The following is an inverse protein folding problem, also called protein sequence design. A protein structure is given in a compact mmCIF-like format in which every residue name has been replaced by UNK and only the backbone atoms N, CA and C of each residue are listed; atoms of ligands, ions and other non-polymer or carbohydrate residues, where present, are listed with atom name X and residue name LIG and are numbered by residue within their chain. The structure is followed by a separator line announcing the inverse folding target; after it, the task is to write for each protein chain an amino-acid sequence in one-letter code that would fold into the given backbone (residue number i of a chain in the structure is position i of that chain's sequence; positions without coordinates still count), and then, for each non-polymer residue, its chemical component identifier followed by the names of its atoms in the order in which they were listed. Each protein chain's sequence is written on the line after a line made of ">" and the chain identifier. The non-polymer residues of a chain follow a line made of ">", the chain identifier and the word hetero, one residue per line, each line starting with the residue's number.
data_IF_113528919928
#
_entry.id   IF_113528919928
#
_cell.length_a   1.000
_cell.length_b   1.000
_cell.length_c   1.000
_cell.angle_alpha   90.00
_cell.angle_beta   90.00
_cell.angle_gamma   90.00
#
_symmetry.space_group_name_H-M   'P 1'
#
loop_
_entity.id
_entity.type
_entity.pdbx_description
1 polymer ?
#
# COMPACT_ATOMS: atom_id res chain seq x y z
N UNK A 1 11.23 -21.54 -27.39
CA UNK A 1 9.86 -22.30 -27.98
C UNK A 1 8.38 -21.46 -27.36
N UNK A 2 7.41 -22.45 -27.47
CA UNK A 2 6.28 -21.43 -26.51
C UNK A 2 6.22 -20.89 -25.39
N UNK A 3 7.27 -21.28 -24.63
CA UNK A 3 7.90 -20.44 -23.07
C UNK A 3 9.88 -20.59 -23.92
N UNK A 4 9.92 -19.16 -23.36
CA UNK A 4 11.36 -19.01 -23.50
C UNK A 4 12.28 -20.30 -22.56
N UNK A 5 11.95 -20.20 -21.28
CA UNK A 5 12.63 -21.23 -20.41
C UNK A 5 11.44 -22.17 -19.87
N UNK A 6 11.35 -23.40 -20.17
CA UNK A 6 10.91 -23.82 -19.40
C UNK A 6 11.03 -25.29 -18.40
N UNK A 7 10.40 -25.18 -16.89
CA UNK A 7 11.77 -26.75 -16.38
C UNK A 7 10.43 -27.84 -16.04
N UNK A 8 10.35 -28.82 -16.53
CA UNK A 8 9.39 -29.96 -16.45
C UNK A 8 9.83 -31.15 -16.59
N UNK A 9 11.37 -31.36 -16.52
CA UNK A 9 11.93 -32.23 -16.08
C UNK A 9 11.61 -32.85 -14.30
N UNK A 10 11.90 -34.10 -14.09
CA UNK A 10 12.25 -34.86 -13.02
C UNK A 10 14.06 -33.75 -12.55
N UNK A 11 13.38 -33.57 -10.69
CA UNK A 11 14.79 -33.13 -10.45
C UNK A 11 14.76 -31.63 -9.62
N UNK A 12 14.83 -31.35 -8.60
CA UNK A 12 15.30 -29.77 -8.59
C UNK A 12 16.04 -28.83 -9.45
N UNK A 13 16.24 -27.75 -9.49
CA UNK A 13 17.26 -26.68 -10.70
C UNK A 13 18.03 -26.07 -10.10
N UNK A 14 19.12 -25.85 -9.68
CA UNK A 14 20.07 -24.96 -8.96
C UNK A 14 19.32 -23.70 -9.46
N UNK A 15 20.42 -23.44 -10.10
CA UNK A 15 20.54 -21.99 -10.38
C UNK A 15 20.06 -21.13 -11.98
N UNK A 16 19.38 -20.25 -12.84
CA UNK A 16 19.17 -19.94 -13.81
C UNK A 16 19.71 -18.62 -13.78
N UNK A 17 20.44 -17.98 -14.95
CA UNK A 17 21.08 -16.87 -14.80
C UNK A 17 20.72 -16.46 -16.24
N UNK A 18 19.74 -15.29 -16.47
CA UNK A 18 19.92 -14.40 -17.65
C UNK A 18 21.12 -13.23 -17.68
N UNK A 19 22.00 -13.51 -18.29
CA UNK A 19 23.19 -12.48 -18.46
C UNK A 19 23.04 -10.88 -18.99
N UNK A 20 23.51 -10.32 -18.78
CA UNK A 20 24.11 -9.16 -19.76
C UNK A 20 23.84 -9.33 -20.98
N UNK A 21 22.67 -8.76 -21.80
CA UNK A 21 22.39 -9.20 -23.45
C UNK A 21 21.73 -10.43 -23.67
N UNK A 22 21.69 -11.25 -22.75
CA UNK A 22 20.81 -11.92 -22.67
C UNK A 22 19.52 -11.64 -22.84
N UNK A 23 18.50 -12.86 -23.84
CA UNK A 23 17.27 -12.05 -23.92
C UNK A 23 16.60 -13.81 -23.69
N UNK A 24 15.81 -13.99 -23.10
CA UNK A 24 14.37 -15.03 -23.23
C UNK A 24 13.34 -14.72 -23.18
N UNK A 25 12.75 -15.22 -24.41
CA UNK A 25 11.67 -14.89 -24.76
C UNK A 25 10.35 -16.11 -24.92
N UNK A 26 9.51 -15.70 -24.77
CA UNK A 26 8.11 -16.89 -24.78
C UNK A 26 7.14 -16.41 -25.91
N UNK A 27 7.23 -17.29 -27.01
CA UNK A 27 6.43 -16.96 -27.96
C UNK A 27 4.92 -17.52 -27.89
N UNK A 28 4.48 -18.45 -27.17
CA UNK A 28 3.13 -18.80 -26.78
C UNK A 28 2.80 -18.62 -25.47
N UNK A 29 3.76 -18.73 -24.40
CA UNK A 29 3.82 -18.65 -23.16
C UNK A 29 4.86 -17.58 -22.21
N UNK A 30 5.48 -17.88 -20.85
CA UNK A 30 6.08 -17.06 -20.27
C UNK A 30 7.60 -17.35 -21.10
N UNK A 31 8.22 -16.10 -20.59
CA UNK A 31 9.40 -15.88 -20.65
C UNK A 31 10.38 -17.37 -19.94
N UNK A 32 9.76 -17.33 -18.50
CA UNK A 32 9.80 -18.46 -17.49
C UNK A 32 8.82 -18.84 -16.81
N UNK A 33 8.95 -20.60 -16.80
CA UNK A 33 8.29 -21.08 -16.13
C UNK A 33 8.68 -22.30 -15.62
N UNK A 34 8.12 -22.19 -14.72
CA UNK A 34 8.61 -23.44 -13.83
C UNK A 34 7.42 -24.37 -13.22
N UNK A 35 7.38 -26.15 -13.18
CA UNK A 35 6.32 -26.89 -12.86
C UNK A 35 7.01 -27.81 -11.82
N UNK A 36 8.37 -27.21 -11.40
CA UNK A 36 9.41 -28.26 -10.13
C UNK A 36 9.99 -26.69 -9.38
N UNK A 37 10.42 -27.16 -8.80
CA UNK A 37 11.42 -26.33 -7.37
C UNK A 37 12.64 -26.02 -8.08
N UNK A 38 12.79 -24.41 -8.19
CA UNK A 38 14.15 -24.29 -8.92
C UNK A 38 14.61 -23.53 -7.70
N UNK A 39 15.96 -23.51 -7.46
CA UNK A 39 16.89 -22.69 -6.41
C UNK A 39 16.89 -21.04 -6.86
N UNK A 40 17.44 -20.86 -7.68
CA UNK A 40 17.45 -19.50 -8.10
C UNK A 40 17.28 -19.18 -9.32
N UNK A 41 16.76 -17.88 -9.61
CA UNK A 41 16.88 -17.41 -10.61
C UNK A 41 17.05 -15.46 -10.91
N UNK A 42 18.50 -15.46 -12.12
CA UNK A 42 18.88 -13.88 -11.84
C UNK A 42 18.79 -13.78 -13.07
N UNK A 43 18.13 -12.32 -13.11
CA UNK A 43 18.17 -11.82 -14.35
C UNK A 43 19.23 -10.52 -14.31
N UNK A 44 20.47 -10.04 -14.93
CA UNK A 44 21.52 -9.61 -14.95
C UNK A 44 21.04 -8.12 -15.18
N UNK A 45 21.66 -7.01 -15.18
CA UNK A 45 21.68 -5.73 -15.52
C UNK A 45 21.96 -6.15 -17.13
N UNK A 46 21.14 -5.48 -17.68
CA UNK A 46 20.97 -5.80 -19.54
C UNK A 46 20.35 -6.93 -20.38
N UNK A 47 20.04 -7.91 -19.04
CA UNK A 47 19.14 -8.85 -19.62
C UNK A 47 17.79 -8.68 -19.30
N UNK A 48 16.77 -8.95 -20.51
CA UNK A 48 15.70 -8.51 -20.57
C UNK A 48 15.11 -10.25 -20.98
N UNK A 49 13.71 -10.52 -19.68
CA UNK A 49 12.76 -11.67 -19.77
C UNK A 49 11.72 -11.17 -20.36
N UNK A 50 10.92 -11.62 -21.24
CA UNK A 50 9.69 -10.86 -22.25
C UNK A 50 8.94 -12.14 -22.81
N UNK A 51 7.36 -11.68 -22.72
CA UNK A 51 6.65 -12.48 -23.41
C UNK A 51 5.45 -11.53 -24.27
N UNK A 52 5.41 -11.53 -25.51
CA UNK A 52 4.37 -11.28 -26.03
C UNK A 52 2.94 -11.81 -25.93
N UNK A 53 2.09 -12.90 -25.56
CA UNK A 53 1.49 -13.94 -25.58
C UNK A 53 1.32 -13.73 -24.25
N UNK A 54 1.61 -13.94 -22.86
CA UNK A 54 1.30 -14.87 -21.67
C UNK A 54 1.90 -13.45 -20.65
N UNK A 55 1.91 -14.11 -19.43
CA UNK A 55 2.53 -13.47 -18.12
C UNK A 55 4.65 -13.06 -18.75
N UNK A 56 4.86 -12.51 -17.93
CA UNK A 56 6.46 -12.09 -18.38
C UNK A 56 7.29 -13.62 -17.02
N UNK A 57 7.11 -13.97 -16.10
CA UNK A 57 7.27 -15.04 -15.60
C UNK A 57 6.44 -15.50 -14.71
N UNK A 58 6.52 -16.66 -14.82
CA UNK A 58 5.02 -17.94 -13.95
C UNK A 58 5.61 -18.59 -12.79
N UNK A 59 5.71 -18.29 -11.78
CA UNK A 59 6.16 -19.22 -10.62
C UNK A 59 5.05 -20.18 -10.09
N UNK A 60 5.02 -21.34 -10.70
CA UNK A 60 4.10 -22.40 -10.52
C UNK A 60 4.49 -23.39 -9.54
N UNK A 61 5.27 -23.26 -9.16
CA UNK A 61 6.22 -24.42 -7.94
C UNK A 61 7.02 -23.63 -7.28
N UNK A 62 7.96 -23.81 -6.00
CA UNK A 62 8.65 -23.30 -5.31
C UNK A 62 10.32 -22.44 -6.16
N UNK A 63 9.79 -21.34 -6.42
CA UNK A 63 11.49 -20.34 -6.08
C UNK A 63 11.48 -20.15 -5.24
N UNK A 64 13.39 -20.56 -4.75
CA UNK A 64 13.55 -19.70 -3.51
C UNK A 64 14.39 -18.01 -3.18
N UNK A 65 14.61 -18.26 -5.02
CA UNK A 65 15.18 -16.67 -5.06
C UNK A 65 14.84 -16.05 -6.51
N UNK A 66 14.27 -14.77 -6.63
CA UNK A 66 14.17 -14.25 -7.86
C UNK A 66 14.93 -12.80 -7.64
N UNK A 67 15.93 -12.84 -8.50
CA UNK A 67 16.86 -11.53 -8.32
C UNK A 67 16.67 -10.82 -9.66
N UNK A 68 16.35 -9.54 -9.96
CA UNK A 68 15.78 -8.55 -10.96
C UNK A 68 16.42 -7.30 -11.23
N UNK A 69 17.63 -7.31 -12.34
CA UNK A 69 18.33 -6.45 -11.85
C UNK A 69 18.40 -5.57 -14.00
N UNK A 70 17.93 -6.87 -14.00
CA UNK A 70 17.61 -6.42 -15.97
C UNK A 70 15.87 -6.04 -16.12
N UNK A 71 15.21 -6.65 -17.14
CA UNK A 71 14.09 -5.77 -17.78
C UNK A 71 12.96 -7.93 -17.67
N UNK A 72 12.39 -7.74 -16.80
CA UNK A 72 11.08 -8.24 -17.43
C UNK A 72 9.79 -7.85 -17.58
N UNK A 73 9.11 -7.73 -18.59
CA UNK A 73 8.19 -7.35 -19.34
C UNK A 73 7.09 -8.54 -19.73
N UNK A 74 5.61 -8.24 -19.41
CA UNK A 74 5.08 -8.37 -20.84
C UNK A 74 4.66 -7.55 -21.77
N UNK A 75 4.00 -7.30 -23.00
CA UNK A 75 3.70 -6.57 -23.88
C UNK A 75 1.96 -6.69 -24.27
N UNK A 76 1.53 -8.05 -23.47
CA UNK A 76 0.11 -8.26 -23.92
C UNK A 76 -0.70 -7.83 -22.93
N UNK A 77 -1.84 -6.88 -23.74
CA UNK A 77 -2.77 -6.57 -22.61
C UNK A 77 -3.65 -7.61 -22.04
N UNK A 78 -3.95 -7.34 -20.37
CA UNK A 78 -4.30 -8.10 -19.51
C UNK A 78 -3.67 -9.03 -19.13
N UNK A 79 -2.25 -8.69 -19.18
CA UNK A 79 -1.36 -9.90 -18.15
C UNK A 79 -0.39 -9.42 -17.55
N UNK A 80 0.28 -10.33 -16.18
CA UNK A 80 1.36 -10.01 -15.45
C UNK A 80 2.79 -10.57 -15.83
N UNK A 81 3.55 -8.97 -15.05
CA UNK A 81 5.11 -9.16 -15.40
C UNK A 81 5.59 -10.53 -14.69
N UNK A 82 4.76 -10.78 -13.46
CA UNK A 82 5.31 -12.07 -12.78
C UNK A 82 4.12 -12.64 -12.13
N UNK A 83 4.21 -13.47 -12.10
CA UNK A 83 2.59 -14.13 -11.05
C UNK A 83 3.56 -14.83 -10.09
N UNK A 84 3.04 -15.16 -9.11
CA UNK A 84 4.15 -16.19 -8.06
C UNK A 84 2.44 -16.59 -7.57
N UNK A 85 2.37 -17.84 -8.02
CA UNK A 85 0.71 -19.32 -7.71
C UNK A 85 1.71 -20.39 -7.22
N UNK A 86 2.44 -20.16 -6.84
CA UNK A 86 3.32 -21.30 -5.66
C UNK A 86 4.30 -20.69 -4.38
N UNK A 87 5.04 -20.63 -3.79
CA UNK A 87 6.24 -20.21 -2.81
C UNK A 87 7.40 -19.52 -4.11
N UNK A 88 7.39 -18.15 -3.36
CA UNK A 88 8.56 -17.26 -4.04
C UNK A 88 9.32 -16.65 -2.51
N UNK A 89 10.61 -17.62 -2.17
CA UNK A 89 11.05 -16.82 -0.61
C UNK A 89 10.90 -15.53 -0.76
N UNK A 90 12.29 -15.01 -1.95
CA UNK A 90 12.42 -13.93 -1.92
C UNK A 90 12.40 -12.96 -3.01
N UNK A 91 11.92 -11.87 -3.67
CA UNK A 91 12.24 -11.12 -4.36
C UNK A 91 12.81 -9.91 -4.23
N UNK A 92 13.76 -9.67 -5.04
CA UNK A 92 14.72 -8.95 -4.92
C UNK A 92 14.89 -8.06 -6.55
N UNK A 93 14.03 -7.09 -6.45
CA UNK A 93 14.25 -5.89 -7.90
C UNK A 93 15.22 -4.85 -7.51
N UNK A 94 16.13 -4.23 -8.43
CA UNK A 94 16.62 -3.64 -8.76
C UNK A 94 16.44 -2.77 -10.12
N UNK A 95 15.96 -3.78 -10.85
CA UNK A 95 15.65 -3.20 -12.45
C UNK A 95 14.52 -2.92 -12.38
N UNK A 96 13.50 -3.39 -13.56
CA UNK A 96 12.12 -3.23 -14.31
C UNK A 96 11.59 -4.54 -14.27
N UNK A 97 10.12 -4.53 -13.31
CA UNK A 97 8.92 -5.06 -13.57
C UNK A 97 7.70 -4.93 -14.21
N UNK A 98 7.23 -4.78 -15.25
CA UNK A 98 6.36 -4.45 -16.09
C UNK A 98 5.29 -5.17 -16.96
N UNK A 99 4.31 -5.17 -15.82
CA UNK A 99 3.14 -5.84 -16.53
C UNK A 99 1.71 -4.87 -17.27
N UNK A 100 0.87 -5.46 -18.00
CA UNK A 100 -0.42 -4.27 -18.48
C UNK A 100 -0.84 -4.36 -17.30
N UNK A 101 -1.30 -5.70 -16.36
CA UNK A 101 -2.04 -5.65 -15.91
C UNK A 101 -1.68 -5.57 -14.59
N UNK A 102 -0.69 -6.66 -13.68
CA UNK A 102 -0.03 -6.34 -12.56
C UNK A 102 1.06 -6.43 -12.62
N UNK A 103 2.03 -5.54 -12.02
CA UNK A 103 3.68 -5.66 -12.51
C UNK A 103 4.22 -7.17 -11.80
N UNK A 104 3.60 -7.34 -10.09
CA UNK A 104 3.65 -8.33 -9.30
C UNK A 104 2.40 -8.79 -9.02
N UNK A 105 1.81 -10.07 -9.10
CA UNK A 105 0.66 -10.65 -9.00
C UNK A 105 1.42 -11.86 -7.85
N UNK A 106 0.96 -11.29 -6.75
CA UNK A 106 1.07 -12.57 -5.61
C UNK A 106 0.22 -13.11 -5.16
N UNK A 107 -0.40 -14.92 -5.68
CA UNK A 107 -1.17 -15.26 -5.75
C UNK A 107 -1.06 -16.40 -4.18
N UNK A 108 0.13 -16.68 -4.30
CA UNK A 108 -0.21 -18.18 -3.12
C UNK A 108 1.29 -17.81 -1.98
N UNK A 109 2.22 -17.99 -2.14
CA UNK A 109 3.31 -17.32 -1.27
C UNK A 109 4.65 -16.16 -2.01
N UNK A 110 4.98 -15.39 -1.22
CA UNK A 110 6.04 -14.07 -1.17
C UNK A 110 6.70 -13.82 0.13
N UNK A 111 7.66 -14.31 0.70
CA UNK A 111 7.80 -14.23 2.54
C UNK A 111 8.49 -12.67 2.06
N UNK A 112 9.34 -12.38 1.27
CA UNK A 112 10.22 -11.09 1.32
C UNK A 112 10.04 -10.88 -0.07
N UNK A 113 10.24 -9.46 -0.21
CA UNK A 113 10.14 -8.71 -1.29
C UNK A 113 10.90 -7.13 -0.93
N UNK A 114 12.05 -7.01 -1.87
CA UNK A 114 12.92 -6.09 -1.72
C UNK A 114 12.89 -5.07 -2.85
N UNK A 115 12.34 -4.01 -2.95
CA UNK A 115 12.42 -3.13 -4.52
C UNK A 115 13.50 -2.34 -4.00
N UNK A 116 14.69 -2.10 -4.24
CA UNK A 116 15.49 -1.33 -3.85
C UNK A 116 15.77 0.27 -4.63
N UNK A 117 15.99 1.01 -4.28
CA UNK A 117 16.21 2.09 -5.10
C UNK A 117 16.13 2.59 -6.56
N UNK A 118 16.56 1.84 -7.08
CA UNK A 118 16.72 1.86 -9.03
C UNK A 118 15.54 0.93 -9.47
N UNK A 119 14.68 0.12 -8.66
CA UNK A 119 13.65 -0.98 -8.66
C UNK A 119 12.41 -0.27 -9.38
N UNK A 120 12.23 -0.54 -10.43
CA UNK A 120 10.56 -0.13 -10.72
C UNK A 120 9.64 -1.31 -11.02
N UNK A 121 8.65 -1.40 -10.64
CA UNK A 121 7.29 -2.08 -10.27
C UNK A 121 5.97 -1.46 -11.27
N UNK A 122 6.00 -2.03 -12.42
CA UNK A 122 4.91 -1.34 -12.75
C UNK A 122 3.78 -1.94 -13.53
N UNK A 123 2.57 -1.59 -13.19
CA UNK A 123 1.51 -2.52 -14.03
C UNK A 123 0.45 -1.20 -14.38
N UNK A 124 -0.04 -1.93 -15.80
CA UNK A 124 -1.57 -0.65 -15.92
C UNK A 124 -2.18 -0.89 -15.27
N UNK A 125 -2.89 -1.64 -14.11
CA UNK A 125 -3.36 -1.80 -13.21
C UNK A 125 -3.23 -1.38 -11.56
N UNK A 126 -2.63 -2.30 -11.23
CA UNK A 126 -1.53 -2.06 -9.93
C UNK A 126 -0.99 -2.80 -10.05
N UNK A 127 0.41 -2.04 -9.52
CA UNK A 127 2.19 -2.37 -9.55
C UNK A 127 2.46 -3.03 -9.13
N UNK A 128 1.99 -3.44 -7.40
CA UNK A 128 1.95 -4.90 -6.87
C UNK A 128 0.27 -5.27 -6.62
N UNK A 129 0.27 -6.72 -6.41
CA UNK A 129 -1.07 -6.74 -6.10
C UNK A 129 -0.76 -8.06 -5.08
N UNK A 130 -0.97 -8.08 -3.79
CA UNK A 130 -0.81 -8.82 -2.50
C UNK A 130 -2.26 -9.96 -2.72
N UNK A 131 -2.48 -11.00 -3.14
CA UNK A 131 -3.47 -11.96 -3.21
C UNK A 131 -3.62 -12.97 -2.77
N UNK A 132 -3.04 -13.06 -1.40
CA UNK A 132 -2.27 -14.58 -0.30
C UNK A 132 -2.67 -13.59 0.88
N UNK A 133 -3.08 -14.63 1.80
CA UNK A 133 -3.03 -14.78 3.07
C UNK A 133 -1.88 -14.57 4.00
N UNK A 134 -0.84 -14.66 3.09
CA UNK A 134 0.23 -15.91 3.56
C UNK A 134 1.15 -14.77 4.51
N UNK A 135 1.61 -14.17 5.30
CA UNK A 135 2.45 -13.37 6.20
C UNK A 135 3.67 -13.07 5.01
N UNK A 136 3.69 -12.16 4.99
CA UNK A 136 4.83 -11.37 3.96
C UNK A 136 5.26 -10.03 4.69
N UNK A 137 6.70 -10.24 4.48
CA UNK A 137 7.02 -8.38 4.64
C UNK A 137 7.85 -7.62 3.64
N UNK A 138 7.26 -6.52 3.09
CA UNK A 138 7.67 -6.07 1.74
C UNK A 138 8.73 -4.81 2.31
N UNK A 139 9.54 -4.42 1.43
CA UNK A 139 10.28 -2.79 1.71
C UNK A 139 10.18 -2.09 0.22
N UNK A 140 10.64 -1.47 0.17
CA UNK A 140 10.32 -0.52 -0.88
C UNK A 140 11.51 0.75 -0.83
N UNK A 141 12.28 1.09 -1.45
CA UNK A 141 12.83 2.08 -1.42
C UNK A 141 12.88 2.82 -3.08
N UNK A 142 12.56 1.66 -4.46
CA UNK A 142 12.28 2.34 -5.66
C UNK A 142 10.66 2.70 -5.54
N UNK A 143 10.33 2.17 -7.06
CA UNK A 143 9.07 2.72 -7.63
C UNK A 143 8.11 1.82 -7.61
N UNK A 144 6.65 1.73 -6.40
CA UNK A 144 5.55 0.71 -7.36
C UNK A 144 4.93 2.09 -8.10
N UNK A 145 4.47 1.59 -9.16
CA UNK A 145 2.91 2.57 -9.98
C UNK A 145 2.53 1.29 -10.27
N UNK A 146 0.73 1.58 -10.08
CA UNK A 146 -0.11 1.41 -10.69
C UNK A 146 -1.25 2.51 -11.39
N UNK A 147 -2.23 1.74 -12.71
CA UNK A 147 -2.86 2.81 -13.01
C UNK A 147 -4.21 2.73 -12.00
N UNK A 148 -4.34 2.19 -11.24
CA UNK A 148 -5.84 2.04 -10.41
C UNK A 148 -5.02 2.46 -8.74
N UNK A 149 -4.48 1.35 -8.64
CA UNK A 149 -3.39 1.21 -7.48
C UNK A 149 -2.07 0.72 -7.49
N UNK A 150 -1.10 2.04 -6.37
CA UNK A 150 0.38 1.33 -6.68
C UNK A 150 0.34 0.05 -6.19
N UNK A 151 -0.04 -0.22 -4.71
CA UNK A 151 -0.23 -1.62 -4.41
C UNK A 151 -1.75 -1.88 -3.79
N UNK A 152 -1.83 -2.89 -4.32
CA UNK A 152 -3.33 -3.55 -3.39
C UNK A 152 -2.78 -4.75 -2.85
N UNK A 153 -3.21 -4.50 -1.59
CA UNK A 153 -3.54 -5.97 -0.27
C UNK A 153 -5.10 -6.64 -0.29
N UNK A 154 -4.89 -7.41 -1.12
CA UNK A 154 -6.48 -8.11 -1.02
C UNK A 154 -6.46 -8.57 0.08
N UNK A 155 -5.47 -9.46 0.77
CA UNK A 155 -4.91 -9.96 1.80
C UNK A 155 -4.05 -9.65 2.99
N UNK A 156 -4.04 -10.35 3.93
CA UNK A 156 -2.69 -10.29 4.60
C UNK A 156 -1.72 -9.66 4.16
N UNK A 157 -0.89 -8.92 4.69
CA UNK A 157 0.63 -8.37 4.75
C UNK A 157 1.02 -7.96 6.45
N UNK A 158 2.36 -8.75 6.77
CA UNK A 158 2.82 -8.83 8.27
C UNK A 158 3.31 -7.12 8.10
N UNK A 159 3.91 -6.56 7.02
CA UNK A 159 4.77 -5.58 7.28
C UNK A 159 4.74 -5.50 5.98
N UNK A 160 4.48 -3.91 5.87
CA UNK A 160 5.40 -3.06 4.26
C UNK A 160 5.87 -2.14 4.70
N UNK A 161 7.16 -1.83 4.58
CA UNK A 161 7.86 -0.20 4.39
C UNK A 161 8.36 0.49 3.26
N UNK A 162 7.88 1.27 3.44
CA UNK A 162 7.88 2.35 2.10
C UNK A 162 9.16 3.15 2.47
N UNK A 163 10.58 3.11 2.31
CA UNK A 163 11.36 3.73 2.71
C UNK A 163 11.56 5.00 2.42
N UNK A 164 12.83 5.99 2.61
CA UNK A 164 13.11 7.00 2.45
C UNK A 164 13.34 6.85 0.55
N UNK A 165 12.97 7.59 -0.24
CA UNK A 165 12.99 7.69 -1.41
C UNK A 165 12.38 6.76 -1.89
N UNK A 166 11.46 5.86 -1.56
CA UNK A 166 10.76 5.04 -1.92
C UNK A 166 9.05 5.59 -2.24
N UNK A 167 8.93 5.63 -3.56
CA UNK A 167 7.50 6.09 -3.87
C UNK A 167 6.32 4.93 -4.26
N UNK A 168 5.62 5.13 -3.90
CA UNK A 168 3.96 4.16 -3.94
C UNK A 168 2.75 5.33 -4.84
N UNK A 169 2.59 4.45 -5.89
CA UNK A 169 1.84 6.09 -6.89
C UNK A 169 0.66 4.95 -7.57
N UNK A 170 -0.57 5.57 -7.11
CA UNK A 170 -1.54 4.99 -8.17
C UNK A 170 -2.67 5.81 -8.50
N UNK A 171 -3.20 6.10 -9.80
CA UNK A 171 -3.25 7.23 -10.48
C UNK A 171 -4.92 7.00 -10.05
N UNK A 172 -6.07 6.19 -9.86
CA UNK A 172 -7.49 6.42 -10.24
C UNK A 172 -8.37 6.42 -8.93
N UNK A 173 -7.62 5.46 -8.23
CA UNK A 173 -7.51 4.89 -6.72
C UNK A 173 -6.86 5.47 -5.60
N UNK A 174 -5.95 4.43 -5.03
CA UNK A 174 -4.80 4.66 -4.23
C UNK A 174 -3.79 4.61 -4.14
N UNK A 175 -2.57 5.71 -4.09
CA UNK A 175 -1.45 4.98 -3.76
C UNK A 175 -1.27 3.49 -3.00
N UNK A 176 -2.13 3.20 -1.69
CA UNK A 176 -2.11 2.14 -1.38
C UNK A 176 -3.37 1.89 -0.65
N UNK A 177 -3.85 0.58 -1.53
CA UNK A 177 -5.11 0.04 -1.40
C UNK A 177 -4.96 -1.20 -0.24
N UNK A 178 -5.92 -1.11 0.60
CA UNK A 178 -6.21 -1.97 1.76
C UNK A 178 -7.43 -2.83 2.32
N UNK A 179 -7.54 -3.71 1.29
CA UNK A 179 -9.02 -4.43 1.67
C UNK A 179 -9.18 -5.46 2.50
N UNK A 180 -7.73 -6.61 3.14
CA UNK A 180 -8.67 -7.55 4.06
C UNK A 180 -6.72 -7.12 4.59
N UNK A 181 -6.46 -7.07 5.85
CA UNK A 181 -4.62 -6.57 5.97
C UNK A 181 -4.66 -6.73 7.25
N UNK A 182 -3.81 -7.70 8.06
CA UNK A 182 -3.63 -7.16 9.83
C UNK A 182 -2.29 -7.03 10.10
N UNK A 183 -1.67 -6.35 8.93
CA UNK A 183 -0.19 -5.58 9.48
C UNK A 183 0.22 -4.59 9.68
N UNK A 184 0.62 -3.79 9.24
CA UNK A 184 1.58 -2.03 9.42
C UNK A 184 1.98 -1.88 8.28
N UNK A 185 1.68 -0.38 7.73
CA UNK A 185 2.08 0.04 6.36
C UNK A 185 3.02 1.36 6.93
N UNK A 186 4.33 0.95 6.79
CA UNK A 186 5.36 2.29 7.26
C UNK A 186 5.49 3.33 6.52
N UNK A 187 5.23 4.03 6.19
CA UNK A 187 5.75 5.27 5.38
C UNK A 187 6.77 6.26 5.79
N UNK A 188 8.34 5.94 5.87
CA UNK A 188 9.21 6.53 6.40
C UNK A 188 9.82 7.49 5.84
N UNK A 189 10.71 8.59 6.86
CA UNK A 189 10.83 10.03 6.60
C UNK A 189 11.44 10.30 5.22
N UNK A 190 11.00 11.26 3.94
CA UNK A 190 11.44 11.46 2.77
C UNK A 190 11.21 9.99 1.92
N UNK A 191 9.85 9.54 2.26
CA UNK A 191 8.80 8.46 1.21
C UNK A 191 7.53 9.02 1.10
N UNK A 192 7.08 8.21 -0.03
CA UNK A 192 5.68 9.42 -0.79
C UNK A 192 4.90 8.08 -0.83
N UNK A 193 3.45 8.48 -0.50
CA UNK A 193 2.20 7.20 -1.12
C UNK A 193 1.81 8.21 -1.53
N UNK A 194 1.14 7.96 -2.84
CA UNK A 194 0.45 9.28 -3.68
C UNK A 194 -0.94 8.43 -4.25
N UNK A 195 -1.65 9.98 -4.82
CA UNK A 195 -2.90 9.21 -5.77
C UNK A 195 -3.32 10.55 -6.37
N UNK A 196 -3.45 10.80 -7.71
CA UNK A 196 -3.91 11.36 -8.71
C UNK A 196 -5.11 11.97 -8.37
N UNK A 197 -5.93 11.18 -8.54
CA UNK A 197 -7.52 10.96 -8.28
C UNK A 197 -7.87 10.59 -7.31
N UNK A 198 -7.25 9.45 -6.61
CA UNK A 198 -7.86 8.64 -5.65
C UNK A 198 -7.24 9.18 -3.93
N UNK A 199 -7.03 7.88 -3.23
CA UNK A 199 -6.59 8.65 -1.86
C UNK A 199 -5.18 7.93 -1.73
N UNK A 200 -4.39 8.98 -0.58
CA UNK A 200 -3.30 8.63 -0.64
C UNK A 200 -3.11 6.81 -0.41
N UNK A 201 -3.51 6.49 0.60
CA UNK A 201 -3.78 5.43 1.84
C UNK A 201 -5.28 5.02 1.58
N UNK A 202 -5.80 3.82 1.36
CA UNK A 202 -7.26 3.65 1.13
C UNK A 202 -7.73 2.49 1.74
N UNK A 203 -8.20 2.30 3.06
CA UNK A 203 -8.69 1.10 4.10
C UNK A 203 -10.18 1.06 3.49
N UNK A 204 -10.30 0.02 2.81
CA UNK A 204 -11.88 -0.32 2.75
C UNK A 204 -12.11 -1.85 2.09
N UNK A 205 -12.83 -2.50 2.45
CA UNK A 205 -12.93 -3.81 1.85
C UNK A 205 -14.41 -4.54 2.05
N UNK A 206 -15.01 -5.41 1.91
CA UNK A 206 -16.14 -6.47 2.18
C UNK A 206 -16.52 -6.50 3.47
N UNK A 207 -16.67 -5.02 4.42
CA UNK A 207 -17.26 -5.22 5.59
C UNK A 207 -16.01 -5.56 6.63
N UNK A 208 -17.12 -5.26 7.94
CA UNK A 208 -15.49 -4.92 9.38
C UNK A 208 -14.85 -5.56 9.43
N UNK A 209 -14.90 -7.19 9.18
CA UNK A 209 -13.76 -8.44 9.66
C UNK A 209 -12.71 -7.92 8.99
N UNK A 210 -12.23 -6.95 8.29
CA UNK A 210 -10.59 -6.89 7.98
C UNK A 210 -10.25 -5.71 8.80
N UNK A 211 -9.47 -5.42 9.13
CA UNK A 211 -8.61 -4.95 10.17
C UNK A 211 -7.27 -4.79 10.26
N UNK A 212 -6.92 -3.33 9.63
CA UNK A 212 -5.36 -2.94 9.65
C UNK A 212 -4.96 -2.43 10.26
N UNK A 213 -3.61 -3.03 11.30
CA UNK A 213 -3.27 -2.17 12.50
C UNK A 213 -2.70 -1.50 12.51
N UNK A 214 -1.74 -0.89 11.56
CA UNK A 214 -1.37 0.78 11.58
C UNK A 214 -1.03 0.88 10.82
N UNK A 215 -1.49 2.36 9.76
CA UNK A 215 -0.30 3.28 9.30
C UNK A 215 0.12 4.35 10.02
N UNK A 216 1.62 3.87 9.72
CA UNK A 216 2.30 4.66 10.07
C UNK A 216 3.40 5.70 9.23
N UNK A 217 3.24 7.36 9.67
CA UNK A 217 3.32 7.65 8.87
C UNK A 217 4.48 8.49 9.50
N UNK A 218 5.89 8.82 8.42
CA UNK A 218 6.70 9.75 8.83
C UNK A 218 7.21 10.76 7.52
N UNK A 219 6.83 9.91 6.47
CA UNK A 219 6.91 10.72 5.36
C UNK A 219 5.92 11.48 4.74
N UNK A 220 5.57 11.84 3.55
CA UNK A 220 4.46 12.59 2.86
C UNK A 220 3.58 11.31 1.89
N UNK A 221 2.14 11.37 2.53
CA UNK A 221 0.67 10.83 2.27
C UNK A 221 0.03 11.83 1.66
N UNK A 222 -0.28 11.59 -0.26
CA UNK A 222 -1.41 12.70 -0.14
C UNK A 222 -2.43 11.73 -1.53
N UNK A 223 -3.30 12.52 -1.88
CA UNK A 223 -4.55 12.34 -2.03
C UNK A 223 -5.61 13.03 -2.44
N UNK A 224 -5.89 12.83 -3.88
CA UNK A 224 -7.16 13.93 -4.41
C UNK A 224 -8.38 13.64 -3.63
N UNK A 225 -9.09 13.00 -3.28
CA UNK A 225 -9.90 12.50 -2.40
C UNK A 225 -9.38 13.09 -1.11
N UNK A 226 -8.46 12.20 -0.54
CA UNK A 226 -7.94 12.01 1.15
C UNK A 226 -6.14 12.13 0.75
N UNK A 227 -5.77 11.99 2.10
CA UNK A 227 -4.72 11.41 2.27
C UNK A 227 -4.73 9.89 2.53
N UNK A 228 -5.72 10.01 4.10
CA UNK A 228 -6.13 8.81 4.19
C UNK A 228 -7.32 8.49 4.34
N UNK A 229 -8.32 7.76 3.48
CA UNK A 229 -9.23 7.11 3.92
C UNK A 229 -9.77 5.76 4.46
N UNK A 230 -10.56 5.60 5.55
CA UNK A 230 -11.06 4.38 6.15
C UNK A 230 -12.25 4.28 5.84
N UNK A 231 -13.31 3.32 5.20
CA UNK A 231 -14.45 3.16 4.32
C UNK A 231 -14.90 2.16 4.17
N UNK A 232 -15.80 1.45 4.66
CA UNK A 232 -16.47 -0.26 5.16
C UNK A 232 -14.93 -0.92 5.41
N UNK A 233 -14.19 -0.43 6.48
CA UNK A 233 -13.40 -1.50 7.09
C UNK A 233 -12.68 -1.29 7.76
N UNK A 234 -12.09 -1.80 9.19
CA UNK A 234 -11.65 -0.91 10.37
C UNK A 234 -9.67 -0.72 9.98
N UNK A 235 -9.10 0.56 10.45
CA UNK A 235 -7.91 0.89 10.88
C UNK A 235 -7.74 0.91 12.39
N UNK A 236 -7.17 0.19 13.07
CA UNK A 236 -6.82 0.13 14.47
C UNK A 236 -6.23 1.55 14.99
N UNK A 237 -5.25 1.85 14.12
CA UNK A 237 -4.35 3.47 14.34
C UNK A 237 -3.63 4.05 13.23
N UNK A 238 -3.96 5.14 13.11
CA UNK A 238 -3.21 6.07 12.43
C UNK A 238 -1.80 6.93 13.23
N UNK A 239 -0.85 6.33 13.07
CA UNK A 239 0.14 7.69 13.07
C UNK A 239 0.79 9.04 12.38
N UNK A 240 0.73 9.60 12.74
CA UNK A 240 1.59 10.60 12.28
C UNK A 240 2.30 11.31 12.58
N UNK A 241 3.76 11.32 12.14
CA UNK A 241 5.24 12.38 11.81
C UNK A 241 5.38 12.98 11.27
N UNK A 242 5.23 12.67 9.71
CA UNK A 242 5.40 13.18 8.79
C UNK A 242 4.04 13.91 8.30
N UNK A 243 3.47 14.11 6.91
CA UNK A 243 2.43 15.02 6.03
C UNK A 243 1.82 14.53 5.82
N UNK A 244 0.36 14.50 5.97
CA UNK A 244 -0.62 13.72 5.55
C UNK A 244 -1.66 14.90 4.69
N UNK A 245 -2.07 14.44 3.44
CA UNK A 245 -2.23 16.21 2.37
C UNK A 245 -3.47 15.67 1.48
N UNK A 246 -4.62 16.02 1.51
CA UNK A 246 -5.64 16.48 0.50
C UNK A 246 -4.83 17.21 -0.85
N UNK A 247 -5.09 17.14 -2.02
CA UNK A 247 -4.53 17.55 -3.38
C UNK A 247 -5.60 17.86 -4.34
N UNK A 248 -6.70 17.78 -3.94
CA UNK A 248 -8.03 17.63 -4.54
C UNK A 248 -8.50 19.55 -4.87
N UNK A 249 -9.47 19.79 -5.96
CA UNK A 249 -9.82 21.43 -5.26
C UNK A 249 -10.55 21.62 -4.16
N UNK A 250 -10.08 22.59 -3.52
CA UNK A 250 -10.69 23.44 -2.54
C UNK A 250 -10.45 22.60 -1.04
N UNK A 251 -11.15 22.61 -0.15
CA UNK A 251 -10.76 22.24 1.12
C UNK A 251 -11.48 20.83 1.23
N UNK A 252 -10.47 19.91 1.71
CA UNK A 252 -10.87 18.16 1.07
C UNK A 252 -10.19 17.77 2.93
N UNK A 253 -10.28 16.38 3.05
CA UNK A 253 -10.16 15.61 4.39
C UNK A 253 -8.52 15.40 3.94
N UNK A 254 -7.97 15.76 5.02
CA UNK A 254 -6.30 14.83 5.00
C UNK A 254 -6.58 13.43 5.59
N UNK A 255 -7.53 12.94 6.61
CA UNK A 255 -8.30 11.94 7.07
C UNK A 255 -9.63 12.19 6.76
N UNK A 256 -10.12 11.04 6.33
CA UNK A 256 -11.52 10.74 5.82
C UNK A 256 -11.70 9.28 6.41
N UNK A 257 -12.88 9.21 7.56
CA UNK A 257 -13.69 7.93 8.12
C UNK A 257 -14.93 8.10 7.69
N UNK A 258 -15.03 7.74 6.23
CA UNK A 258 -16.53 7.28 5.74
C UNK A 258 -17.89 6.11 6.29
N UNK A 259 -18.86 6.47 5.66
CA UNK A 259 -19.75 5.14 6.43
C UNK A 259 -19.65 3.98 5.84
N UNK A 260 -19.89 2.99 7.15
CA UNK A 260 -19.38 1.80 7.54
C UNK A 260 -17.60 1.66 8.02
N UNK A 261 -16.79 3.33 7.83
CA UNK A 261 -15.20 2.92 8.70
C UNK A 261 -15.02 3.11 9.76
N UNK A 262 -14.77 2.56 10.52
CA UNK A 262 -13.76 2.38 11.72
C UNK A 262 -12.43 2.39 11.56
N UNK A 263 -12.55 3.49 12.58
CA UNK A 263 -10.83 4.42 13.14
C UNK A 263 -10.54 4.18 14.48
N UNK A 264 -9.93 2.87 15.09
CA UNK A 264 -9.48 2.58 16.58
C UNK A 264 -9.90 1.31 16.69
N UNK A 265 -9.26 1.02 17.85
CA UNK A 265 -10.08 -0.41 18.70
C UNK A 265 -10.81 -0.01 19.53
N UNK A 266 -11.75 -0.90 19.35
CA UNK A 266 -12.93 -0.69 20.27
C UNK A 266 -12.72 -0.76 21.83
N UNK A 267 -11.96 -1.33 22.19
CA UNK A 267 -11.40 -1.97 23.76
C UNK A 267 -10.13 -1.19 24.11
N UNK A 268 -9.76 0.12 23.28
CA UNK A 268 -9.00 1.33 23.47
C UNK A 268 -7.51 0.69 23.65
N UNK A 269 -7.31 -0.67 23.97
CA UNK A 269 -5.61 -1.21 23.93
C UNK A 269 -4.63 -0.55 23.29
N UNK A 270 -4.80 0.74 22.11
CA UNK A 270 -4.33 0.83 21.75
C UNK A 270 -4.40 2.85 21.75
N UNK A 271 -5.02 3.53 22.78
CA UNK A 271 -4.66 4.82 22.85
C UNK A 271 -5.92 5.50 21.42
N UNK A 272 -5.37 6.54 21.19
CA UNK A 272 -6.17 7.44 20.35
C UNK A 272 -5.90 7.08 19.22
N UNK A 273 -7.35 6.64 18.58
CA UNK A 273 -6.75 6.36 16.68
C UNK A 273 -6.16 6.91 15.77
N UNK A 274 -5.98 8.25 16.42
CA UNK A 274 -5.25 9.30 15.29
C UNK A 274 -4.33 9.69 16.10
N UNK A 275 -2.84 9.62 16.14
CA UNK A 275 -1.82 10.58 17.16
C UNK A 275 -0.98 11.21 16.01
N UNK A 276 -0.91 12.57 15.69
CA UNK A 276 -0.61 13.34 14.76
C UNK A 276 0.93 14.04 15.92
N UNK A 277 1.85 13.72 15.94
CA UNK A 277 2.67 14.64 16.86
C UNK A 277 3.77 14.74 16.47
N UNK A 278 4.86 15.96 16.86
CA UNK A 278 5.91 16.02 17.08
C UNK A 278 6.12 17.03 15.54
N UNK A 279 7.30 17.11 15.54
CA UNK A 279 7.66 18.93 14.95
C UNK A 279 7.60 19.21 13.09
N UNK A 280 7.42 17.66 12.40
CA UNK A 280 7.30 17.53 11.40
C UNK A 280 5.48 17.22 10.40
N UNK A 281 4.53 16.63 11.93
CA UNK A 281 3.30 15.95 11.76
C UNK A 281 2.29 17.18 11.43
N UNK A 282 1.88 17.04 10.42
CA UNK A 282 0.77 17.75 9.08
C UNK A 282 -0.17 16.81 8.68
N UNK A 283 -1.66 17.60 9.49
CA UNK A 283 -2.48 17.28 8.65
C UNK A 283 -3.15 18.17 7.72
N UNK A 284 -2.56 18.17 6.59
CA UNK A 284 -2.66 19.43 5.62
C UNK A 284 -4.47 19.15 5.15
N UNK A 285 -5.53 19.45 5.63
CA UNK A 285 -6.80 19.28 5.58
C UNK A 285 -7.55 19.27 6.46
N UNK A 286 -9.20 18.62 6.57
CA UNK A 286 -9.80 18.51 7.27
C UNK A 286 -9.48 16.84 7.79
N UNK A 287 -10.43 16.45 9.16
CA UNK A 287 -10.84 14.87 9.65
C UNK A 287 -12.33 15.72 9.41
N UNK A 288 -12.79 14.29 8.05
CA UNK A 288 -14.21 14.47 7.99
C UNK A 288 -14.52 13.08 8.33
N UNK A 289 -15.53 12.52 9.76
CA UNK A 289 -16.04 11.74 9.82
C UNK A 289 -17.52 11.50 9.76
N UNK A 290 -17.83 10.41 9.39
CA UNK A 290 -19.28 9.71 9.02
C UNK A 290 -18.97 8.41 9.47
N UNK A 291 -18.25 7.75 9.87
CA UNK A 291 -18.17 6.77 10.39
C UNK A 291 -17.69 6.73 12.03
N UNK A 292 -17.02 5.50 12.45
CA UNK A 292 -16.98 5.78 14.12
C UNK A 292 -15.83 5.66 14.19
N UNK A 293 -15.45 6.62 15.31
CA UNK A 293 -13.79 7.06 15.47
C UNK A 293 -13.69 6.71 17.12
N UNK A 294 -12.66 5.69 17.81
CA UNK A 294 -12.76 4.97 19.08
C UNK A 294 -11.40 5.47 19.63
N UNK A 295 -11.88 6.31 20.64
CA UNK A 295 -10.67 6.50 21.63
C UNK A 295 -10.00 8.20 20.98
N UNK A 296 -11.02 8.74 20.03
CA UNK A 296 -10.15 10.23 19.35
C UNK A 296 -9.47 10.53 18.70
N UNK A 297 -8.68 11.82 18.96
CA UNK A 297 -7.47 11.58 18.82
C UNK A 297 -6.36 12.60 19.38
N UNK A 298 -5.43 12.51 18.81
CA UNK A 298 -3.89 13.39 19.96
C UNK A 298 -3.52 14.26 18.84
N UNK A 299 -3.52 15.76 18.62
CA UNK A 299 -2.70 15.96 18.00
C UNK A 299 -2.14 17.48 18.21
N UNK A 300 -0.80 17.83 17.86
CA UNK A 300 -0.26 19.18 18.50
C UNK A 300 0.43 19.80 17.77
N UNK A 301 0.61 21.02 17.69
CA UNK A 301 1.11 22.38 17.07
C UNK A 301 0.63 22.48 15.86
N UNK A 302 -0.71 22.46 15.66
CA UNK A 302 -1.52 22.73 14.44
C UNK A 302 -2.68 22.86 15.00
N UNK A 303 -3.57 23.73 13.99
CA UNK A 303 -5.14 23.79 13.74
C UNK A 303 -5.67 22.27 13.37
N UNK A 304 -6.94 22.11 13.84
CA UNK A 304 -7.56 21.00 13.55
C UNK A 304 -9.13 21.16 13.07
N UNK A 305 -9.90 21.09 11.94
CA UNK A 305 -10.98 21.19 11.70
C UNK A 305 -11.73 19.89 11.67
N UNK A 306 -12.80 19.70 12.01
CA UNK A 306 -13.74 18.37 11.87
C UNK A 306 -14.78 18.49 11.50
N UNK A 307 -15.20 17.61 10.52
CA UNK A 307 -16.31 17.99 10.02
C UNK A 307 -16.89 16.54 9.57
N UNK A 308 -18.65 16.89 9.02
CA UNK A 308 -19.35 15.22 8.89
C UNK A 308 -19.76 15.51 6.93
N UNK A 309 -19.72 14.85 6.75
CA UNK A 309 -20.00 14.80 4.51
C UNK A 309 -21.58 14.30 4.48
N UNK A 310 -22.06 14.53 5.74
CA UNK A 310 -23.80 14.53 5.41
C UNK A 310 -24.40 12.84 6.16
N UNK A 311 -23.17 12.70 6.63
CA UNK A 311 -23.85 10.72 7.38
C UNK A 311 -23.12 11.47 9.15
N UNK A 312 -23.90 10.71 10.13
CA UNK A 312 -23.63 10.61 11.27
C UNK A 312 -22.15 10.35 11.60
N UNK A 313 -21.28 10.86 12.06
CA UNK A 313 -19.67 10.63 12.56
C UNK A 313 -20.03 10.63 14.22
N UNK A 314 -19.64 9.41 14.43
CA UNK A 314 -19.21 8.99 15.83
C UNK A 314 -17.75 9.17 16.32
N UNK A 315 -17.74 10.21 17.51
CA UNK A 315 -16.44 9.75 18.65
C UNK A 315 -16.89 8.92 19.78
N UNK A 316 -16.35 7.94 19.97
CA UNK A 316 -16.89 7.51 21.37
C UNK A 316 -15.71 6.90 22.08
N UNK A 317 -15.89 6.69 23.06
CA UNK A 317 -14.57 6.32 24.40
C UNK A 317 -13.59 7.13 24.63
N UNK A 318 -13.00 7.64 24.31
CA UNK A 318 -11.71 8.86 24.37
C UNK A 318 -11.68 10.36 24.57
N UNK A 319 -10.66 11.01 24.50
CA UNK A 319 -10.62 12.33 23.84
C UNK A 319 -10.22 12.81 22.49
N UNK A 320 -10.82 13.98 22.46
CA UNK A 320 -10.40 14.99 21.54
C UNK A 320 -9.52 15.83 22.01
N UNK A 321 -7.74 15.49 21.31
CA UNK A 321 -7.10 16.83 22.93
C UNK A 321 -6.26 17.17 21.28
N UNK A 322 -6.42 18.38 21.46
CA UNK A 322 -5.24 19.34 20.65
C UNK A 322 -4.54 20.40 21.63
N UNK A 323 -3.08 20.10 21.22
CA UNK A 323 -2.07 20.76 21.89
C UNK A 323 -1.56 21.97 21.23
N UNK A 324 -1.20 23.30 21.59
CA UNK A 324 -0.90 24.24 20.87
C UNK A 324 -1.62 24.27 19.68
N UNK A 325 -2.89 24.15 19.52
CA UNK A 325 -3.73 24.58 18.51
C UNK A 325 -4.85 24.54 18.83
N UNK A 326 -6.05 25.21 17.90
CA UNK A 326 -7.77 25.33 17.55
C UNK A 326 -8.28 24.08 17.26
N UNK A 327 -9.25 23.96 17.79
CA UNK A 327 -10.43 22.48 17.38
C UNK A 327 -11.63 23.58 16.90
N UNK A 328 -11.76 23.25 15.75
CA UNK A 328 -13.24 23.94 14.94
C UNK A 328 -14.20 22.36 14.58
N UNK A 329 -15.17 22.59 14.82
CA UNK A 329 -15.81 21.97 14.37
C UNK A 329 -17.29 22.98 13.33
N UNK A 330 -16.84 22.42 12.02
CA UNK A 330 -17.02 23.61 10.90
C UNK A 330 -18.51 23.58 10.52
N UNK A 331 -19.30 21.89 10.19
CA UNK A 331 -20.44 21.31 9.86
C UNK A 331 -20.97 19.85 10.27
N UNK A 332 -22.15 19.65 9.51
CA UNK A 332 -22.51 18.22 9.90
C UNK A 332 -22.60 17.90 11.33
N UNK A 333 -23.27 16.37 11.19
CA UNK A 333 -23.67 15.93 12.90
C UNK A 333 -22.59 15.35 13.13
N UNK A 334 -21.92 15.36 14.12
CA UNK A 334 -21.13 14.68 15.00
C UNK A 334 -21.66 14.02 16.27
N UNK A 335 -21.91 13.01 16.70
CA UNK A 335 -22.23 12.49 18.04
C UNK A 335 -20.57 12.67 18.64
N UNK A 336 -20.70 13.35 20.02
CA UNK A 336 -19.40 13.83 20.77
C UNK A 336 -19.63 12.81 22.05
N UNK A 337 -19.54 11.11 22.17
CA UNK A 337 -18.96 10.62 23.33
C UNK A 337 -18.05 10.53 23.75
N UNK A 338 -17.46 11.78 23.89
CA UNK A 338 -16.17 11.12 23.66
C UNK A 338 -15.90 13.30 24.66
N UNK A 339 -14.53 13.36 25.74
CA UNK A 339 -14.15 14.42 26.24
C UNK A 339 -13.40 14.99 25.03
N UNK A 340 -13.30 16.83 25.35
CA UNK A 340 -13.01 17.25 24.52
C UNK A 340 -11.92 18.14 25.45
N UNK A 341 -10.90 17.98 25.00
CA UNK A 341 -9.16 18.58 25.47
C UNK A 341 -8.90 19.95 24.52
N UNK A 342 -9.20 21.06 24.64
CA UNK A 342 -8.04 22.02 24.05
C UNK A 342 -6.85 22.83 24.73
N UNK A 343 -6.07 22.37 24.75
CA UNK A 343 -4.83 23.39 25.37
C UNK A 343 -3.63 23.90 24.71
N UNK A 344 -3.84 25.56 25.27
CA UNK A 344 -3.27 26.37 24.02
C UNK A 344 -3.86 26.84 23.43
N UNK A 345 -5.11 26.58 22.96
CA UNK A 345 -5.53 27.43 21.62
C UNK A 345 -7.37 27.34 22.17
N UNK A 346 -7.99 28.39 21.15
CA UNK A 346 -9.63 28.13 21.14
C UNK A 346 -9.68 27.03 20.49
N UNK A 347 -11.29 26.19 21.53
CA UNK A 347 -12.03 25.59 20.91
C UNK A 347 -13.60 26.00 20.55
N UNK A 348 -13.98 25.95 19.63
CA UNK A 348 -15.28 26.54 18.85
C UNK A 348 -16.01 24.79 18.43
N UNK A 349 -17.32 24.51 19.16
CA UNK A 349 -18.15 23.58 18.52
C UNK A 349 -19.49 24.46 17.63
#
# INVERSE_FOLDING_TARGET
>A
GPNGVSFDSNGPVGTLINRSGGVISGTLGPAFYNSREVGTVTNEVGGLMTSNSSDGMYINDPLTTFTNAGVLVTTRSGYDALVVNNTLTTLTNSGTIMGTRYGVNYKDQIITMDNLATGLIQGGNTGFYIGSSDPMTATNAGRIIGGVNGVRAYYTITGFTNQAGGVISGTSNAGFLIEDNSGTVTNEAGALIESAAGSGVRVGGYGTRYKVDEVANAGLITGANSGVRVENGLLKKLTNTGTIQYTGAGTGPAVRVGPGGVLGVASGTGGPAIVSTGAGALLAGTIVNSGTVFYGFQIENQDVTVSADGGLGRFTSGTLNVVNGNLTFASGTTTLDAAISVNGGTGTV
#
